data_IF_176621357743
#
_entry.id   IF_176621357743
#
_cell.length_a   1.000
_cell.length_b   1.000
_cell.length_c   1.000
_cell.angle_alpha   90.00
_cell.angle_beta   90.00
_cell.angle_gamma   90.00
#
_symmetry.space_group_name_H-M   'P 1'
#
loop_
_entity.id
_entity.type
_entity.pdbx_description
1 polymer ?
#
# COMPACT_ATOMS: atom_id res chain seq x y z
N UNK A 1 -4.68 -11.99 -10.69
CA UNK A 1 -3.40 -12.86 -10.84
C UNK A 1 -2.91 -13.44 -12.53
N UNK A 2 -1.76 -13.42 -12.59
CA UNK A 2 -1.40 -13.42 -13.79
C UNK A 2 0.31 -13.97 -13.69
N UNK A 3 0.57 -15.49 -14.80
CA UNK A 3 1.80 -16.50 -14.71
C UNK A 3 2.59 -15.82 -15.87
N UNK A 4 1.61 -15.02 -16.52
CA UNK A 4 2.63 -15.23 -18.42
C UNK A 4 2.93 -14.31 -18.36
N UNK A 5 2.63 -13.16 -17.91
CA UNK A 5 3.69 -11.65 -18.07
C UNK A 5 4.94 -11.81 -17.72
N UNK A 6 5.66 -11.51 -18.50
CA UNK A 6 7.30 -10.91 -18.56
C UNK A 6 8.03 -10.32 -17.05
N UNK A 7 8.69 -10.85 -16.50
CA UNK A 7 9.01 -9.81 -15.56
C UNK A 7 9.72 -8.36 -15.97
N UNK A 8 9.97 -8.04 -16.84
CA UNK A 8 10.58 -6.52 -17.64
C UNK A 8 9.13 -6.20 -18.35
N UNK A 9 8.42 -6.41 -18.50
CA UNK A 9 7.01 -5.82 -18.53
C UNK A 9 5.91 -5.27 -17.60
N UNK A 10 6.14 -6.39 -16.66
CA UNK A 10 5.37 -6.12 -15.52
C UNK A 10 5.44 -4.83 -14.14
N UNK A 11 6.47 -4.31 -14.48
CA UNK A 11 6.47 -2.77 -13.78
C UNK A 11 5.22 -1.75 -14.58
N UNK A 12 5.11 -2.39 -15.60
CA UNK A 12 4.19 -1.20 -16.41
C UNK A 12 3.26 -1.40 -16.59
N UNK A 13 2.63 -2.48 -16.10
CA UNK A 13 1.48 -2.54 -16.04
C UNK A 13 1.07 -2.32 -14.11
N UNK A 14 2.05 -3.01 -13.27
CA UNK A 14 1.89 -2.25 -12.28
C UNK A 14 1.81 -0.78 -11.62
N UNK A 15 2.74 -0.12 -12.61
CA UNK A 15 2.67 1.46 -12.59
C UNK A 15 0.91 2.31 -13.26
N UNK A 16 0.52 1.55 -14.16
CA UNK A 16 -1.06 1.84 -14.92
C UNK A 16 -1.85 1.54 -13.21
N UNK A 17 -1.79 0.28 -13.09
CA UNK A 17 -2.57 0.41 -11.66
C UNK A 17 -2.66 1.18 -10.36
N UNK A 18 -1.37 1.69 -10.22
CA UNK A 18 -0.82 2.05 -9.32
C UNK A 18 -1.25 3.71 -9.37
N UNK A 19 -1.08 4.46 -10.64
CA UNK A 19 -1.85 5.68 -10.91
C UNK A 19 -3.38 5.71 -10.97
N UNK A 20 -3.69 4.30 -11.32
CA UNK A 20 -5.44 4.37 -11.45
C UNK A 20 -5.85 4.39 -9.79
N UNK A 21 -4.89 3.95 -9.19
CA UNK A 21 -5.67 3.95 -7.38
C UNK A 21 -5.27 5.15 -6.71
N UNK A 22 -4.89 6.12 -7.23
CA UNK A 22 -4.19 7.36 -7.15
C UNK A 22 -2.95 7.17 -6.21
N UNK A 23 -2.38 7.06 -7.61
CA UNK A 23 -0.67 7.08 -6.98
C UNK A 23 -0.69 5.96 -5.81
N UNK A 24 -0.72 4.90 -5.80
CA UNK A 24 -0.68 3.62 -4.74
C UNK A 24 0.73 3.78 -4.31
N UNK A 25 0.66 3.51 -2.70
CA UNK A 25 1.95 3.27 -2.60
C UNK A 25 2.50 1.79 -2.76
N UNK A 26 3.22 1.07 -3.17
CA UNK A 26 3.73 -0.31 -3.63
C UNK A 26 4.77 -1.34 -3.23
N UNK A 27 3.93 -1.89 -2.72
CA UNK A 27 5.20 -3.05 -1.90
C UNK A 27 5.29 -4.37 -3.15
N UNK A 28 6.46 -4.45 -3.04
CA UNK A 28 7.23 -5.79 -4.11
C UNK A 28 8.19 -6.30 -3.14
N UNK A 29 7.43 -7.96 -3.23
CA UNK A 29 9.00 -8.79 -2.90
C UNK A 29 10.04 -8.94 -3.76
N UNK A 30 11.38 -8.55 -3.36
CA UNK A 30 12.27 -8.41 -4.01
C UNK A 30 13.05 -9.55 -4.52
N UNK A 31 12.94 -10.64 -3.89
CA UNK A 31 13.38 -12.10 -4.19
C UNK A 31 13.11 -12.25 -5.53
N UNK A 32 14.67 -12.97 -6.18
CA UNK A 32 14.52 -13.22 -7.60
C UNK A 32 14.31 -12.57 -8.37
N UNK A 33 13.11 -12.62 -9.33
CA UNK A 33 13.24 -11.92 -9.93
C UNK A 33 11.94 -10.44 -9.85
N UNK A 34 11.57 -11.09 -8.76
CA UNK A 34 11.01 -9.37 -8.10
C UNK A 34 12.04 -8.05 -7.88
N UNK A 35 13.71 -8.49 -7.75
CA UNK A 35 14.20 -7.18 -7.85
C UNK A 35 14.27 -7.06 -9.32
N UNK A 36 13.82 -7.35 -10.72
CA UNK A 36 13.70 -6.58 -11.93
C UNK A 36 12.37 -5.60 -11.88
N UNK A 37 11.31 -5.88 -10.98
CA UNK A 37 9.99 -5.86 -11.29
C UNK A 37 10.46 -3.96 -9.87
N UNK A 38 10.95 -4.40 -9.02
CA UNK A 38 11.72 -3.33 -7.73
C UNK A 38 12.10 -2.58 -8.56
N UNK A 39 13.46 -3.26 -10.05
CA UNK A 39 13.80 -1.55 -10.20
C UNK A 39 13.29 -1.58 -11.31
N UNK A 40 12.17 -2.06 -12.07
CA UNK A 40 11.82 -1.28 -13.13
C UNK A 40 10.76 -0.36 -13.15
N UNK A 41 10.09 -0.32 -11.76
CA UNK A 41 9.23 0.53 -10.84
C UNK A 41 10.25 1.78 -10.57
N UNK A 42 11.03 1.56 -9.99
CA UNK A 42 12.03 2.58 -9.17
C UNK A 42 13.21 3.34 -10.45
N UNK A 43 13.59 2.84 -11.34
CA UNK A 43 14.63 3.43 -11.67
C UNK A 43 14.36 3.99 -13.51
N UNK A 44 13.39 2.80 -13.80
CA UNK A 44 12.97 2.77 -15.23
C UNK A 44 12.03 3.89 -15.53
N UNK A 45 11.26 3.43 -14.56
CA UNK A 45 9.50 4.52 -14.29
C UNK A 45 9.58 5.40 -13.37
N UNK A 46 10.80 5.69 -12.77
CA UNK A 46 10.61 6.67 -11.83
C UNK A 46 9.41 6.83 -10.63
N UNK A 47 8.91 5.29 -10.62
CA UNK A 47 7.68 5.55 -9.52
C UNK A 47 8.26 5.86 -8.16
N UNK A 48 7.92 7.15 -7.74
CA UNK A 48 8.92 7.23 -6.39
C UNK A 48 7.87 6.61 -4.76
N UNK A 49 6.63 6.51 -5.30
CA UNK A 49 5.49 5.57 -4.14
C UNK A 49 6.36 3.70 -4.25
N UNK A 50 6.91 3.62 -4.39
CA UNK A 50 7.26 1.97 -4.61
C UNK A 50 8.52 1.90 -2.78
N UNK A 51 7.80 1.19 -2.20
CA UNK A 51 8.68 0.88 -0.82
C UNK A 51 9.98 0.85 -0.67
N UNK A 52 10.87 1.30 -0.15
CA UNK A 52 12.27 1.52 0.15
C UNK A 52 12.54 0.87 1.26
N UNK A 53 13.28 -0.24 1.61
CA UNK A 53 13.38 -0.32 3.18
C UNK A 53 14.83 0.45 3.07
N UNK A 54 14.68 1.78 4.18
CA UNK A 54 15.90 1.98 4.58
C UNK A 54 16.56 1.60 5.64
N UNK A 55 17.64 1.04 5.11
CA UNK A 55 18.68 0.40 6.10
C UNK A 55 19.65 1.18 5.79
N UNK A 56 21.03 0.85 7.23
CA UNK A 56 21.95 2.26 7.51
C UNK A 56 23.05 1.44 5.95
N UNK A 57 23.11 0.85 5.93
CA UNK A 57 23.49 0.09 4.66
C UNK A 57 23.37 -0.20 3.33
N UNK A 58 22.13 -0.15 3.32
CA UNK A 58 21.80 -0.29 2.05
C UNK A 58 19.84 0.25 1.18
N UNK A 59 19.89 1.07 0.65
CA UNK A 59 18.33 0.99 0.05
C UNK A 59 18.15 0.15 -0.44
N UNK A 60 17.36 -0.86 -0.29
CA UNK A 60 16.78 -1.93 -1.13
C UNK A 60 15.51 -1.33 -1.01
N UNK A 61 14.92 -1.78 -2.49
CA UNK A 61 14.06 -1.43 -3.22
C UNK A 61 13.23 -3.05 -2.89
N UNK A 62 11.87 -2.99 -2.24
CA UNK A 62 10.69 -3.71 -2.23
C UNK A 62 10.93 -4.22 -0.82
N UNK A 63 10.55 -5.36 -0.28
CA UNK A 63 10.63 -6.53 0.89
C UNK A 63 11.05 -7.55 0.59
N UNK A 64 12.53 -8.27 1.13
CA UNK A 64 13.51 -9.43 1.06
C UNK A 64 12.14 -10.22 1.74
N UNK A 65 11.89 -11.26 1.45
CA UNK A 65 10.75 -12.44 2.03
C UNK A 65 11.70 -13.13 2.48
N UNK A 66 12.16 -13.29 3.95
CA UNK A 66 13.11 -13.71 5.09
C UNK A 66 12.34 -15.05 5.52
N UNK A 67 12.69 -15.65 6.18
CA UNK A 67 11.79 -16.71 7.10
C UNK A 67 11.53 -15.69 8.44
N UNK A 68 12.36 -14.82 8.53
CA UNK A 68 11.75 -13.99 9.82
C UNK A 68 11.20 -12.92 9.40
N UNK A 69 10.80 -12.57 8.43
CA UNK A 69 9.23 -11.58 7.50
C UNK A 69 8.33 -12.24 7.53
N UNK A 70 8.28 -13.47 6.84
CA UNK A 70 7.16 -14.52 6.84
C UNK A 70 6.40 -14.86 8.32
N UNK A 71 7.25 -14.66 9.17
CA UNK A 71 7.11 -15.28 10.06
C UNK A 71 6.38 -14.27 11.03
N UNK A 72 7.11 -12.93 10.85
CA UNK A 72 6.19 -12.24 11.13
C UNK A 72 4.57 -11.43 10.95
N UNK A 73 5.23 -11.07 9.55
CA UNK A 73 3.93 -11.16 8.74
C UNK A 73 2.97 -12.25 8.88
N UNK A 74 2.94 -13.38 9.00
CA UNK A 74 1.79 -14.22 9.35
C UNK A 74 1.04 -14.20 10.57
N UNK A 75 1.85 -13.74 11.58
CA UNK A 75 1.86 -13.58 12.89
C UNK A 75 0.54 -12.23 12.59
N UNK A 76 1.10 -11.05 12.24
CA UNK A 76 0.46 -9.66 12.25
C UNK A 76 -0.87 -10.29 11.87
N UNK A 77 -0.81 -10.89 10.13
CA UNK A 77 -2.07 -11.07 9.50
C UNK A 77 -2.96 -11.44 10.64
N UNK A 78 -2.55 -12.74 11.04
CA UNK A 78 -3.35 -13.49 12.25
C UNK A 78 -4.26 -12.26 12.93
N UNK A 79 -3.40 -11.72 14.08
CA UNK A 79 -3.87 -10.72 14.24
C UNK A 79 -4.56 -9.37 14.01
N UNK A 80 -4.70 -8.64 12.64
CA UNK A 80 -5.47 -8.18 11.93
C UNK A 80 -6.87 -8.92 11.69
N UNK A 81 -6.86 -10.00 11.29
CA UNK A 81 -7.89 -10.75 11.14
C UNK A 81 -8.78 -10.95 12.44
N UNK A 82 -8.08 -11.56 13.14
CA UNK A 82 -8.56 -11.81 14.75
C UNK A 82 -9.46 -10.99 15.35
N UNK A 83 -8.78 -9.50 15.31
CA UNK A 83 -9.56 -8.27 15.77
C UNK A 83 -10.25 -6.97 14.88
N UNK A 84 -10.50 -7.80 13.91
CA UNK A 84 -11.41 -7.51 12.65
C UNK A 84 -10.99 -6.39 12.28
N UNK A 85 -10.03 -5.94 11.86
CA UNK A 85 -9.42 -4.78 11.66
C UNK A 85 -8.70 -4.63 10.01
N UNK A 86 -9.61 -5.72 9.53
CA UNK A 86 -9.11 -6.22 7.92
C UNK A 86 -10.67 -7.23 7.74
N UNK A 87 -11.27 -6.45 6.39
CA UNK A 87 -12.05 -7.58 6.17
C UNK A 87 -11.02 -8.19 4.63
N UNK A 88 -11.99 -9.22 4.58
CA UNK A 88 -11.57 -10.18 3.12
C UNK A 88 -12.25 -10.89 2.22
N UNK A 89 -13.05 -10.21 1.06
CA UNK A 89 -14.35 -10.68 0.40
C UNK A 89 -13.56 -11.46 -0.65
N UNK A 90 -12.26 -11.53 -1.15
CA UNK A 90 -12.08 -12.15 -2.02
C UNK A 90 -12.05 -13.74 -1.92
N UNK A 91 -13.09 -14.62 -2.77
CA UNK A 91 -13.34 -15.98 -2.56
C UNK A 91 -11.52 -16.80 -2.78
N UNK A 92 -11.18 -16.65 -3.62
CA UNK A 92 -9.50 -17.20 -3.75
C UNK A 92 -8.52 -16.73 -2.52
N UNK A 93 -8.59 -15.76 -2.34
CA UNK A 93 -7.90 -15.17 -0.86
C UNK A 93 -7.99 -15.89 0.01
N UNK A 94 -9.45 -15.86 0.52
CA UNK A 94 -10.19 -16.89 1.35
C UNK A 94 -9.55 -18.62 1.25
N UNK A 95 -9.52 -19.01 -0.31
CA UNK A 95 -9.27 -20.33 0.08
C UNK A 95 -7.91 -20.32 0.00
N UNK A 96 -7.23 -19.82 -0.30
CA UNK A 96 -5.42 -19.92 -0.02
C UNK A 96 -5.21 -19.80 1.46
N UNK A 97 -5.84 -18.52 2.39
CA UNK A 97 -5.21 -18.30 3.96
C UNK A 97 -6.00 -20.02 4.53
N UNK A 98 -7.33 -20.66 4.06
CA UNK A 98 -7.83 -21.90 4.39
C UNK A 98 -6.88 -22.86 4.36
N UNK A 99 -6.02 -23.04 3.40
CA UNK A 99 -5.18 -24.12 3.07
C UNK A 99 -3.26 -24.12 3.24
N UNK A 100 -3.10 -22.30 3.89
CA UNK A 100 -2.00 -22.42 4.28
C UNK A 100 -1.87 -22.77 5.55
N UNK A 101 -0.44 -23.67 5.68
CA UNK A 101 -0.59 -24.47 6.91
C UNK A 101 0.95 -23.93 7.69
N UNK A 102 1.27 -24.13 9.04
CA UNK A 102 3.19 -24.49 9.43
C UNK A 102 3.68 -25.59 9.35
N UNK A 103 4.43 -25.75 8.37
CA UNK A 103 5.40 -26.79 7.95
C UNK A 103 6.95 -26.62 8.29
N UNK A 104 7.11 -27.03 9.26
CA UNK A 104 8.21 -27.17 9.84
C UNK A 104 8.61 -25.42 10.68
N UNK A 105 9.76 -24.97 10.27
CA UNK A 105 9.83 -24.03 10.57
C UNK A 105 9.60 -22.37 9.67
N UNK A 106 8.54 -23.10 8.56
CA UNK A 106 7.80 -22.30 7.90
C UNK A 106 6.48 -21.89 7.85
N UNK A 107 5.98 -21.54 7.03
CA UNK A 107 4.31 -21.62 6.25
C UNK A 107 4.52 -21.61 5.05
N UNK A 108 3.42 -22.53 4.57
CA UNK A 108 3.15 -22.57 3.07
C UNK A 108 1.78 -23.14 2.81
N UNK A 109 1.18 -23.57 1.44
CA UNK A 109 0.24 -23.65 1.06
C UNK A 109 0.46 -25.02 1.03
N UNK A 110 -0.62 -25.71 1.81
CA UNK A 110 -0.98 -27.62 1.83
C UNK A 110 -1.01 -27.58 0.16
N UNK A 111 0.13 -29.10 0.34
CA UNK A 111 -0.11 -30.00 -0.83
C UNK A 111 -0.83 -29.69 -2.54
N UNK A 112 -0.56 -29.34 -3.70
CA UNK A 112 -1.12 -28.66 -4.58
C UNK A 112 -2.41 -27.84 -4.81
N UNK A 113 -2.14 -27.02 -3.46
CA UNK A 113 -2.73 -25.29 -3.54
C UNK A 113 -1.64 -24.56 -3.58
N UNK A 114 -1.79 -23.37 -3.37
CA UNK A 114 -1.30 -21.80 -3.84
C UNK A 114 -1.27 -21.38 -2.70
N UNK A 115 -0.29 -20.37 -2.39
CA UNK A 115 0.05 -19.37 -1.61
C UNK A 115 0.22 -18.02 -1.69
N UNK A 116 0.17 -18.12 -3.23
CA UNK A 116 0.24 -16.30 -4.12
C UNK A 116 -0.07 -14.83 -3.36
N UNK A 117 -1.64 -15.23 -3.00
CA UNK A 117 -2.40 -14.01 -2.75
C UNK A 117 -2.00 -14.14 -1.01
N UNK A 118 -2.23 -15.05 -0.31
CA UNK A 118 -1.86 -15.20 0.85
C UNK A 118 -0.65 -14.21 1.25
N UNK A 119 0.29 -15.18 0.61
CA UNK A 119 1.69 -13.93 0.35
C UNK A 119 1.78 -12.65 0.46
N UNK A 120 1.06 -12.54 -0.13
CA UNK A 120 0.53 -10.69 -0.66
C UNK A 120 -0.01 -10.35 0.92
N UNK A 121 -0.99 -11.06 1.63
CA UNK A 121 -1.70 -10.57 2.99
C UNK A 121 -0.27 -10.53 3.95
N UNK A 122 0.79 -11.38 4.14
CA UNK A 122 1.81 -11.61 4.77
C UNK A 122 3.05 -10.58 4.55
N UNK A 123 3.02 -10.02 3.51
CA UNK A 123 4.02 -8.88 3.23
C UNK A 123 3.00 -7.89 3.04
N UNK A 124 2.03 -7.55 3.71
CA UNK A 124 1.24 -6.17 4.32
C UNK A 124 1.03 -6.29 5.54
N UNK A 125 1.01 -7.73 5.76
CA UNK A 125 0.73 -7.98 7.55
C UNK A 125 2.13 -7.49 7.98
N UNK A 126 3.30 -7.75 7.59
CA UNK A 126 5.12 -7.41 7.61
C UNK A 126 4.67 -5.81 8.22
N UNK A 127 4.75 -4.90 6.65
CA UNK A 127 4.34 -3.41 6.47
C UNK A 127 3.76 -3.25 7.34
N UNK A 128 2.92 -3.54 7.49
CA UNK A 128 1.40 -2.85 9.03
C UNK A 128 1.91 -2.57 10.30
N UNK A 129 3.57 -3.73 10.34
CA UNK A 129 3.81 -3.72 11.90
C UNK A 129 5.53 -2.25 11.64
N UNK A 130 5.08 -2.09 10.55
CA UNK A 130 6.56 -0.65 10.66
C UNK A 130 6.00 0.33 11.14
N UNK A 131 6.98 1.26 11.63
CA UNK A 131 7.19 2.26 11.83
C UNK A 131 6.55 3.47 11.04
N UNK A 132 6.73 3.23 9.54
CA UNK A 132 6.71 4.01 8.03
C UNK A 132 4.78 3.74 7.86
N UNK A 133 4.86 2.54 7.96
CA UNK A 133 3.12 2.07 8.26
C UNK A 133 2.48 2.98 9.02
N UNK A 134 2.64 2.96 10.53
CA UNK A 134 2.17 4.19 11.16
C UNK A 134 2.18 5.26 11.05
N UNK A 135 3.43 6.14 10.40
CA UNK A 135 3.22 7.30 10.22
C UNK A 135 2.54 8.03 8.73
N UNK A 136 2.60 6.58 8.29
CA UNK A 136 1.67 7.31 6.78
C UNK A 136 0.40 6.70 6.77
N UNK A 137 -0.22 6.46 7.85
CA UNK A 137 -1.74 5.63 7.88
C UNK A 137 -2.10 7.10 9.38
N UNK A 138 -0.94 7.71 9.98
CA UNK A 138 -1.43 8.62 10.94
C UNK A 138 -1.83 9.80 10.77
N UNK A 139 -3.86 9.83 10.50
CA UNK A 139 -4.47 10.67 10.30
C UNK A 139 -4.21 12.16 11.03
N UNK A 140 -4.12 12.10 12.05
CA UNK A 140 -3.78 12.87 13.20
C UNK A 140 -2.81 14.02 12.36
N UNK A 141 -1.18 13.34 12.37
CA UNK A 141 -0.10 14.03 11.73
C UNK A 141 -0.01 14.86 10.38
N UNK A 142 -1.02 13.80 9.56
CA UNK A 142 -1.85 14.24 7.97
C UNK A 142 -2.39 15.67 7.98
N UNK A 143 -3.28 15.58 9.11
CA UNK A 143 -3.87 16.83 9.54
C UNK A 143 -3.15 18.19 10.05
N UNK A 144 -2.28 17.63 10.99
CA UNK A 144 -1.80 18.45 11.32
C UNK A 144 -0.63 19.12 10.40
N UNK A 145 0.15 18.31 9.80
CA UNK A 145 0.64 18.67 7.98
C UNK A 145 0.34 19.43 7.54
N UNK A 146 -0.60 19.15 7.20
CA UNK A 146 -1.74 19.97 6.04
C UNK A 146 -2.07 21.47 6.40
N UNK A 147 -2.35 21.77 7.99
CA UNK A 147 -2.70 22.76 8.71
C UNK A 147 -1.26 23.26 8.55
N UNK A 148 -0.64 22.92 9.21
CA UNK A 148 0.91 23.96 8.61
C UNK A 148 1.36 24.39 7.54
N UNK A 149 1.02 23.28 6.68
CA UNK A 149 1.26 23.50 5.24
C UNK A 149 0.23 25.09 4.52
N UNK A 150 -0.83 24.63 4.91
CA UNK A 150 -2.16 26.27 4.68
C UNK A 150 -2.01 27.14 5.36
N UNK A 151 -0.86 27.14 6.40
CA UNK A 151 -1.34 28.41 7.57
C UNK A 151 0.53 28.37 6.56
N UNK A 152 1.55 27.54 6.34
CA UNK A 152 2.49 28.91 5.75
C UNK A 152 1.99 29.55 4.31
N UNK A 153 1.49 28.84 3.65
CA UNK A 153 0.81 29.46 2.08
C UNK A 153 -0.13 30.83 2.59
N UNK A 154 -0.91 30.71 3.58
CA UNK A 154 -1.39 31.93 3.67
C UNK A 154 -1.00 33.14 4.61
N UNK A 155 -0.23 32.95 5.81
CA UNK A 155 0.67 33.69 5.68
C UNK A 155 2.03 33.91 4.80
N UNK A 156 2.30 33.71 3.35
CA UNK A 156 3.32 33.99 1.88
C UNK A 156 2.43 34.72 1.78
N UNK A 157 1.15 34.68 1.72
CA UNK A 157 0.14 35.50 0.49
C UNK A 157 0.26 37.26 1.03
N UNK A 158 0.55 38.03 0.10
CA UNK A 158 0.88 39.28 0.27
C UNK A 158 -0.98 39.81 0.50
N UNK A 159 -1.20 40.75 1.51
CA UNK A 159 -2.37 41.26 2.62
C UNK A 159 -3.13 41.88 1.21
N UNK A 160 -3.34 41.37 0.25
CA UNK A 160 -4.59 42.01 -1.01
C UNK A 160 -5.92 40.84 -0.65
N UNK A 161 -7.01 41.76 -0.28
CA UNK A 161 -8.04 40.90 -0.37
C UNK A 161 -8.20 40.12 0.91
N UNK A 162 -9.55 40.62 1.48
CA UNK A 162 -10.09 39.69 2.31
C UNK A 162 -10.94 38.36 1.37
N UNK A 163 -10.47 37.41 0.74
CA UNK A 163 -11.49 36.56 0.43
C UNK A 163 -11.92 35.71 1.28
N UNK A 164 -13.48 36.55 1.68
CA UNK A 164 -14.41 35.72 2.41
C UNK A 164 -14.42 34.36 2.27
N UNK A 165 -14.62 33.73 0.93
CA UNK A 165 -14.66 32.08 0.52
C UNK A 165 -13.37 31.55 0.94
N UNK A 166 -12.59 32.08 1.36
CA UNK A 166 -11.52 30.67 2.06
C UNK A 166 -11.78 29.45 2.74
N UNK A 167 -12.66 29.85 3.74
CA UNK A 167 -12.98 28.82 4.63
C UNK A 167 -14.30 27.49 4.01
N UNK A 168 -15.36 28.80 3.19
CA UNK A 168 -16.18 27.29 2.68
C UNK A 168 -15.34 27.04 1.02
N UNK A 169 -14.35 27.50 0.28
CA UNK A 169 -13.73 26.42 -0.47
C UNK A 169 -12.52 25.60 0.28
N UNK A 170 -12.34 25.65 1.13
CA UNK A 170 -11.46 24.62 1.81
C UNK A 170 -12.29 23.03 2.19
N UNK A 171 -13.33 23.75 2.90
CA UNK A 171 -14.56 22.98 3.07
C UNK A 171 -14.83 21.87 2.19
N UNK A 172 -14.96 22.93 0.83
CA UNK A 172 -15.73 22.08 -0.03
C UNK A 172 -14.50 21.00 -1.26
N UNK A 173 -13.58 21.54 -0.73
CA UNK A 173 -12.19 20.45 -1.28
C UNK A 173 -12.06 19.00 -0.16
N UNK A 174 -12.49 19.89 1.19
CA UNK A 174 -12.57 18.14 1.88
C UNK A 174 -13.62 17.52 2.04
N UNK A 175 -14.74 17.92 1.69
CA UNK A 175 -15.48 17.33 1.34
C UNK A 175 -15.52 16.51 0.14
N UNK A 176 -15.08 17.20 -0.85
CA UNK A 176 -14.91 16.48 -2.21
C UNK A 176 -14.34 15.39 -1.54
N UNK A 177 -12.70 15.44 -1.67
CA UNK A 177 -12.12 13.98 -1.08
C UNK A 177 -12.36 13.21 -0.09
N UNK A 178 -13.26 13.79 1.33
CA UNK A 178 -13.63 12.40 1.80
C UNK A 178 -15.17 11.95 0.89
N UNK A 179 -15.59 12.84 0.01
CA UNK A 179 -16.94 11.80 -1.05
C UNK A 179 -16.23 10.60 -1.64
N UNK A 180 -15.24 11.14 -2.42
CA UNK A 180 -14.37 10.24 -3.57
C UNK A 180 -13.60 8.89 -2.00
N UNK A 181 -13.92 9.19 -1.15
CA UNK A 181 -12.86 7.68 -0.09
C UNK A 181 -13.96 7.26 0.61
N UNK A 182 -15.43 8.15 0.32
CA UNK A 182 -16.63 7.26 0.86
C UNK A 182 -16.69 6.38 -0.18
N UNK A 183 -16.77 7.05 -1.57
CA UNK A 183 -17.31 5.96 -2.70
C UNK A 183 -16.51 4.67 -2.95
N UNK A 184 -15.21 4.98 -3.41
CA UNK A 184 -14.25 3.93 -3.42
C UNK A 184 -14.34 3.16 -1.51
N UNK A 185 -15.18 3.01 -0.85
CA UNK A 185 -15.37 2.16 0.23
C UNK A 185 -16.79 1.56 0.09
N UNK A 186 -17.77 2.37 -0.59
CA UNK A 186 -19.09 2.18 -0.94
C UNK A 186 -19.10 1.46 -2.29
N UNK A 187 -18.39 1.61 -3.43
CA UNK A 187 -18.29 0.97 -4.29
C UNK A 187 -17.30 0.48 -5.36
N UNK A 188 -16.53 -0.66 -4.21
CA UNK A 188 -15.33 -1.12 -5.16
C UNK A 188 -15.63 -1.54 -6.45
N UNK A 189 -17.02 -2.16 -6.83
CA UNK A 189 -16.72 -2.51 -8.30
C UNK A 189 -17.06 -1.57 -9.34
N UNK A 190 -17.30 -0.38 -8.99
CA UNK A 190 -17.35 0.66 -10.41
C UNK A 190 -16.75 0.87 -10.87
N UNK A 191 -15.96 0.71 -12.06
CA UNK A 191 -14.78 1.18 -12.87
C UNK A 191 -15.43 2.79 -13.64
N UNK A 192 -15.29 3.54 -13.34
CA UNK A 192 -15.14 4.69 -14.21
C UNK A 192 -14.69 4.38 -15.66
N UNK A 193 -15.53 4.29 -16.90
CA UNK A 193 -14.64 3.73 -17.97
C UNK A 193 -14.38 5.37 -18.75
#
# INVERSE_FOLDING_TARGET
RNNTISPILFPTIIYKYAKLYNEAYVIVESNDVGQVVCNGLYYDLEYEHVHVESAIKSNAIGIEMTRKVKRLGCSAVKDILETNKLNIYDENTIMEISTFEARGTSYEASDGNHDDLMMNLVMFGFFATTDFFSDMTNIDIKQMMFKQKMKEITDDLPPFGHIDDAEDYIQTLEEQENSKVKWYIEYPDLHPD
#
